data_IF_391275799302
#
_entry.id   IF_391275799302
#
_cell.length_a   1.000
_cell.length_b   1.000
_cell.length_c   1.000
_cell.angle_alpha   90.00
_cell.angle_beta   90.00
_cell.angle_gamma   90.00
#
_symmetry.space_group_name_H-M   'P 1'
#
loop_
_entity.id
_entity.type
_entity.pdbx_description
1 polymer ?
#
# COMPACT_ATOMS: atom_id res chain seq x y z
N UNK A 1 5.71 -33.15 34.09
CA UNK A 1 4.75 -32.94 33.24
C UNK A 1 4.79 -31.11 33.21
N UNK A 2 4.59 -31.13 31.76
CA UNK A 2 4.52 -29.53 30.85
C UNK A 2 3.53 -28.38 31.79
N UNK A 3 4.12 -27.10 31.62
CA UNK A 3 3.50 -25.66 31.36
C UNK A 3 4.18 -25.35 30.23
N UNK A 4 2.92 -25.35 29.12
CA UNK A 4 3.66 -24.10 27.38
C UNK A 4 3.33 -22.92 27.93
N UNK A 5 4.29 -22.00 27.44
CA UNK A 5 4.42 -20.37 27.76
C UNK A 5 4.15 -20.12 25.95
N UNK A 6 2.31 -19.55 25.47
CA UNK A 6 2.06 -19.24 24.91
C UNK A 6 2.31 -17.95 24.52
N UNK A 7 2.68 -17.56 23.52
CA UNK A 7 2.03 -15.64 22.67
C UNK A 7 3.43 -14.96 23.90
N UNK A 8 4.32 -14.45 22.93
CA UNK A 8 5.29 -13.16 23.02
C UNK A 8 4.33 -12.05 22.03
N UNK A 9 3.83 -11.10 22.53
CA UNK A 9 2.85 -10.27 21.75
C UNK A 9 4.16 -9.55 21.74
N UNK A 10 4.21 -8.52 20.40
CA UNK A 10 5.47 -7.71 20.46
C UNK A 10 5.63 -7.03 21.09
N UNK A 11 6.79 -6.70 22.11
CA UNK A 11 6.86 -5.24 22.87
C UNK A 11 7.13 -4.70 22.64
N UNK A 12 7.20 -4.08 21.18
CA UNK A 12 7.12 -2.76 20.35
C UNK A 12 6.15 -2.02 20.60
N UNK A 13 4.78 -3.14 20.03
CA UNK A 13 3.53 -2.31 19.92
C UNK A 13 2.75 -1.44 21.26
N UNK A 14 3.67 -1.76 22.22
CA UNK A 14 3.22 -1.26 23.67
C UNK A 14 4.00 0.19 23.61
N UNK A 15 5.06 0.29 23.15
CA UNK A 15 6.45 1.62 23.38
C UNK A 15 5.46 2.68 22.53
N UNK A 16 5.06 2.10 21.46
CA UNK A 16 3.94 3.20 20.84
C UNK A 16 3.46 4.02 21.55
N UNK A 17 2.89 3.74 22.14
CA UNK A 17 1.70 4.49 23.08
C UNK A 17 1.82 4.90 23.62
N UNK A 18 3.39 5.14 24.81
CA UNK A 18 3.58 5.69 25.93
C UNK A 18 4.90 6.99 25.17
N UNK A 19 5.29 6.80 23.72
CA UNK A 19 5.75 7.93 22.87
C UNK A 19 4.95 8.99 22.27
N UNK A 20 4.17 8.94 22.18
CA UNK A 20 3.16 9.95 21.82
C UNK A 20 2.25 10.93 23.13
N UNK A 21 2.76 12.04 23.58
CA UNK A 21 2.22 12.43 24.61
C UNK A 21 1.65 13.73 23.44
N UNK A 22 0.54 13.73 23.80
CA UNK A 22 -0.45 14.50 23.40
C UNK A 22 -2.32 13.99 23.37
N UNK A 23 -2.73 14.71 23.60
CA UNK A 23 -4.66 14.16 24.07
C UNK A 23 -4.41 13.56 21.94
N UNK A 24 -6.44 12.76 22.37
CA UNK A 24 -6.53 12.46 21.15
C UNK A 24 -6.50 13.65 20.14
N UNK A 25 -7.63 14.59 20.56
CA UNK A 25 -7.70 15.84 19.58
C UNK A 25 -6.52 16.18 18.65
N UNK A 26 -5.24 16.01 19.43
CA UNK A 26 -3.95 16.40 18.82
C UNK A 26 -2.82 15.26 18.01
N UNK A 27 -3.57 14.09 18.41
CA UNK A 27 -2.87 13.19 17.23
C UNK A 27 -4.08 13.22 15.85
N UNK A 28 -5.16 13.67 16.09
CA UNK A 28 -6.11 13.74 14.95
C UNK A 28 -5.71 14.74 14.18
N UNK A 29 -5.29 15.96 14.63
CA UNK A 29 -4.37 16.94 13.61
C UNK A 29 -3.36 16.54 13.28
N UNK A 30 -2.46 16.24 14.33
CA UNK A 30 -1.27 15.81 13.35
C UNK A 30 -1.52 14.83 12.22
N UNK A 31 -2.59 13.95 11.87
CA UNK A 31 -2.89 12.77 11.35
C UNK A 31 -3.30 13.83 9.58
N UNK A 32 -4.16 14.03 10.07
CA UNK A 32 -4.84 15.38 8.85
C UNK A 32 -3.44 16.53 8.18
N UNK A 33 -2.81 16.77 9.30
CA UNK A 33 -1.45 17.31 8.79
C UNK A 33 -0.29 16.73 7.92
N UNK A 34 -0.51 15.35 8.45
CA UNK A 34 0.43 14.47 7.89
C UNK A 34 -0.45 13.87 6.51
N UNK A 35 -1.42 13.99 6.17
CA UNK A 35 -1.98 13.23 5.05
C UNK A 35 -1.79 14.79 3.77
N UNK A 36 -2.13 15.92 4.23
CA UNK A 36 -2.05 17.17 3.57
C UNK A 36 -0.62 17.44 3.22
N UNK A 37 0.54 16.77 3.76
CA UNK A 37 1.76 16.88 4.21
C UNK A 37 2.59 16.08 2.68
N UNK A 38 1.80 14.95 2.57
CA UNK A 38 2.17 13.91 1.21
C UNK A 38 3.96 13.39 1.42
N UNK A 39 3.43 12.42 1.19
CA UNK A 39 4.49 11.13 1.53
C UNK A 39 6.47 11.88 1.52
N UNK A 40 6.81 12.61 2.23
CA UNK A 40 8.07 12.73 1.66
C UNK A 40 9.17 11.28 2.50
N UNK A 41 10.15 11.30 1.58
CA UNK A 41 10.79 9.65 1.46
C UNK A 41 11.54 9.93 2.98
N UNK A 42 11.63 10.69 3.55
CA UNK A 42 12.76 10.86 5.22
C UNK A 42 11.71 10.63 6.58
N UNK A 43 10.40 10.21 6.30
CA UNK A 43 9.68 10.37 7.68
C UNK A 43 8.95 9.18 7.32
N UNK A 44 9.74 8.15 7.84
CA UNK A 44 9.13 6.21 7.60
C UNK A 44 7.77 6.02 8.83
N UNK A 45 7.62 6.57 9.48
CA UNK A 45 6.35 6.76 10.28
C UNK A 45 4.99 7.29 9.23
N UNK A 46 4.70 8.02 8.55
CA UNK A 46 3.59 8.04 7.30
C UNK A 46 3.72 6.62 7.05
N UNK A 47 4.57 5.60 6.81
CA UNK A 47 3.92 4.33 6.21
C UNK A 47 2.86 3.50 6.99
N UNK A 48 2.62 3.87 8.20
CA UNK A 48 2.17 2.69 9.15
C UNK A 48 0.70 3.87 9.22
N UNK A 49 -0.03 4.30 8.47
CA UNK A 49 -1.40 5.18 8.16
C UNK A 49 -2.14 4.53 7.11
N UNK A 50 -1.19 3.72 6.27
CA UNK A 50 -2.03 2.45 4.99
C UNK A 50 -2.73 1.46 5.78
N UNK A 51 -3.94 1.60 6.05
CA UNK A 51 -5.32 0.66 6.79
C UNK A 51 -5.26 -1.13 5.57
N UNK A 52 -4.73 -0.56 4.46
CA UNK A 52 -5.79 -1.91 3.58
C UNK A 52 -4.51 -3.34 3.31
N UNK A 53 -4.86 -4.09 3.62
CA UNK A 53 -4.29 -5.48 3.24
C UNK A 53 -4.29 -5.82 1.41
N UNK A 54 -2.90 -6.24 1.28
CA UNK A 54 -2.71 -6.89 0.07
C UNK A 54 -3.67 -7.19 -0.63
N UNK A 55 -4.91 -8.41 0.04
CA UNK A 55 -5.63 -9.26 -0.41
C UNK A 55 -6.78 -8.62 -0.87
N UNK A 56 -6.72 -7.55 0.37
CA UNK A 56 -8.33 -6.10 -0.24
C UNK A 56 -8.19 -5.80 -1.69
N UNK A 57 -6.76 -5.12 -1.54
CA UNK A 57 -6.40 -4.50 -3.01
C UNK A 57 -6.79 -5.41 -4.31
N UNK A 58 -5.97 -6.62 -4.17
CA UNK A 58 -6.09 -7.38 -5.48
C UNK A 58 -7.83 -7.89 -5.50
N UNK A 59 -8.54 -8.21 -4.34
CA UNK A 59 -9.92 -8.40 -4.05
C UNK A 59 -10.71 -7.15 -5.25
N UNK A 60 -10.36 -6.40 -4.90
CA UNK A 60 -11.26 -5.15 -5.38
C UNK A 60 -10.41 -4.61 -6.97
N UNK A 61 -9.75 -4.93 -7.41
CA UNK A 61 -8.98 -5.27 -8.42
C UNK A 61 -10.13 -5.99 -9.34
N UNK A 62 -9.50 -7.12 -8.68
CA UNK A 62 -10.38 -8.66 -9.55
C UNK A 62 -11.82 -7.75 -10.16
N UNK A 63 -12.66 -7.44 -8.73
CA UNK A 63 -14.18 -7.33 -8.91
C UNK A 63 -14.25 -6.32 -9.89
N UNK A 64 -13.87 -4.78 -9.64
CA UNK A 64 -13.61 -3.39 -10.12
C UNK A 64 -13.12 -3.66 -12.00
N UNK A 65 -12.36 -4.42 -12.02
CA UNK A 65 -12.00 -4.36 -13.28
C UNK A 65 -12.24 -5.75 -14.49
N UNK A 66 -12.87 -6.46 -13.78
CA UNK A 66 -13.32 -7.96 -14.21
C UNK A 66 -12.60 -8.91 -14.49
N UNK A 67 -11.30 -9.08 -14.15
CA UNK A 67 -10.19 -9.37 -14.57
C UNK A 67 -9.91 -11.20 -13.16
N UNK A 68 -9.56 -11.37 -14.07
CA UNK A 68 -8.68 -12.91 -13.15
C UNK A 68 -7.92 -12.53 -11.96
N UNK A 69 -7.06 -12.77 -11.17
CA UNK A 69 -5.91 -12.39 -10.03
C UNK A 69 -4.82 -12.71 -10.86
N UNK A 70 -5.00 -13.91 -11.65
CA UNK A 70 -3.62 -14.56 -12.66
C UNK A 70 -3.08 -13.21 -13.67
N UNK A 71 -3.85 -12.42 -13.88
CA UNK A 71 -3.51 -11.66 -14.54
C UNK A 71 -2.69 -10.33 -13.82
N UNK A 72 -3.05 -10.00 -12.72
CA UNK A 72 -2.14 -9.23 -11.73
C UNK A 72 -0.65 -9.35 -11.59
N UNK A 73 -0.86 -11.06 -11.73
CA UNK A 73 0.56 -11.63 -11.34
C UNK A 73 1.53 -12.07 -12.50
N UNK A 74 1.00 -11.95 -13.77
CA UNK A 74 1.37 -12.07 -15.04
C UNK A 74 2.78 -11.10 -15.34
N UNK A 75 3.72 -11.78 -15.50
CA UNK A 75 4.84 -11.07 -15.69
C UNK A 75 5.01 -10.44 -17.33
N UNK A 76 4.29 -10.60 -18.06
CA UNK A 76 4.80 -9.97 -19.56
C UNK A 76 4.72 -8.70 -19.49
N UNK A 77 5.72 -7.94 -20.19
CA UNK A 77 6.33 -6.55 -20.29
C UNK A 77 4.41 -5.81 -20.76
N UNK A 78 4.90 -4.75 -20.36
CA UNK A 78 3.78 -3.71 -20.53
C UNK A 78 2.44 -4.16 -19.67
N UNK A 79 1.93 -4.74 -18.62
CA UNK A 79 1.43 -5.69 -17.81
C UNK A 79 0.92 -4.61 -17.32
N UNK A 80 -0.47 -3.96 -17.29
CA UNK A 80 -1.32 -3.15 -17.25
C UNK A 80 -1.64 -2.35 -15.59
N UNK A 81 -2.30 -4.14 -15.25
CA UNK A 81 -2.89 -4.82 -14.13
C UNK A 81 -1.52 -4.95 -13.26
N UNK A 82 -0.50 -5.44 -13.36
CA UNK A 82 0.85 -5.61 -12.57
C UNK A 82 1.19 -4.15 -12.21
N UNK A 83 1.13 -2.98 -13.18
CA UNK A 83 1.85 -2.03 -13.01
C UNK A 83 1.11 -0.82 -11.72
N UNK A 84 -0.40 -1.49 -12.38
CA UNK A 84 -1.34 -0.42 -11.29
C UNK A 84 -1.13 -1.36 -10.07
N UNK A 85 -1.36 -2.74 -9.76
CA UNK A 85 -0.96 -3.20 -8.30
C UNK A 85 -0.24 -2.90 -7.64
N UNK A 86 0.78 -2.78 -8.29
CA UNK A 86 2.37 -2.45 -7.90
C UNK A 86 2.28 -0.86 -7.30
N UNK A 87 1.10 -0.08 -7.68
CA UNK A 87 1.05 1.29 -7.33
C UNK A 87 -0.10 1.62 -6.22
N UNK A 88 -1.08 0.35 -6.27
CA UNK A 88 -1.73 0.83 -4.90
C UNK A 88 -1.07 0.70 -4.08
N UNK A 89 -0.61 -1.30 -3.91
CA UNK A 89 0.14 -1.89 -2.78
C UNK A 89 1.40 -0.31 -2.18
N UNK A 90 1.90 -0.04 -2.96
CA UNK A 90 3.09 1.05 -3.05
C UNK A 90 2.45 2.06 -2.05
N UNK A 91 1.10 2.65 -2.44
CA UNK A 91 0.32 4.04 -1.90
C UNK A 91 -0.55 3.58 -1.09
N UNK A 92 -1.09 2.50 -0.49
CA UNK A 92 -2.03 1.69 0.52
C UNK A 92 -2.18 0.64 1.53
N UNK A 93 -0.78 0.24 1.10
CA UNK A 93 -0.61 -0.71 2.43
C UNK A 93 0.99 -0.26 2.54
N UNK A 94 1.49 -0.67 3.95
CA UNK A 94 2.62 -0.40 5.07
C UNK A 94 3.77 -1.40 4.25
N UNK A 95 3.51 -1.80 3.15
CA UNK A 95 4.81 -2.40 2.40
C UNK A 95 5.64 -1.72 1.75
N UNK A 96 6.90 -2.71 1.74
CA UNK A 96 8.21 -1.92 1.22
C UNK A 96 8.23 -2.09 -0.33
N UNK A 97 8.96 -1.43 -1.03
CA UNK A 97 8.91 -1.91 -2.59
C UNK A 97 10.09 -3.67 -2.35
N UNK A 98 10.36 -4.09 -1.41
CA UNK A 98 10.84 -5.32 -1.47
C UNK A 98 10.22 -6.36 -1.24
N UNK A 99 9.36 -6.22 -0.05
CA UNK A 99 8.08 -6.64 0.16
C UNK A 99 7.04 -7.06 -0.88
N UNK A 100 6.84 -6.01 -1.27
CA UNK A 100 6.10 -5.98 -2.64
C UNK A 100 6.53 -6.66 -3.94
N UNK A 101 8.35 -6.12 -4.18
CA UNK A 101 8.91 -7.21 -4.61
C UNK A 101 8.91 -9.11 -4.81
N UNK A 102 9.01 -9.79 -3.69
CA UNK A 102 8.52 -10.73 -2.89
C UNK A 102 7.73 -11.45 -3.63
N UNK A 103 6.20 -10.55 -3.28
CA UNK A 103 4.83 -10.57 -3.91
C UNK A 103 4.94 -10.73 -4.83
N UNK A 104 5.45 -10.58 -5.81
CA UNK A 104 5.68 -10.23 -7.42
C UNK A 104 6.89 -11.39 -7.86
N UNK A 105 7.60 -11.92 -6.96
CA UNK A 105 9.20 -12.24 -6.98
C UNK A 105 9.87 -11.72 -8.54
N UNK A 106 10.09 -10.13 -8.22
CA UNK A 106 10.59 -9.04 -8.62
C UNK A 106 11.48 -8.31 -7.63
N UNK A 107 12.51 -7.95 -8.33
CA UNK A 107 13.61 -7.22 -8.06
C UNK A 107 13.08 -5.96 -7.30
N UNK A 108 13.68 -5.09 -6.30
CA UNK A 108 13.29 -3.88 -5.55
C UNK A 108 13.41 -2.76 -6.98
N UNK A 109 14.48 -3.10 -7.95
CA UNK A 109 14.36 -1.78 -8.93
C UNK A 109 13.10 -1.56 -9.74
N UNK A 110 13.01 -3.19 -10.40
CA UNK A 110 11.93 -2.91 -11.05
C UNK A 110 10.71 -2.85 -10.64
N UNK A 111 10.50 -2.75 -9.20
CA UNK A 111 9.01 -2.13 -8.42
C UNK A 111 9.20 -0.91 -8.61
N UNK A 112 10.58 -0.61 -8.48
CA UNK A 112 10.31 0.88 -8.13
C UNK A 112 9.91 1.63 -9.38
N UNK A 113 10.71 0.96 -10.79
CA UNK A 113 10.36 1.39 -11.67
C UNK A 113 9.32 1.53 -12.47
N UNK A 114 8.28 0.18 -12.31
CA UNK A 114 7.51 -0.35 -12.89
C UNK A 114 6.14 0.48 -11.74
N UNK A 115 6.54 1.06 -10.80
CA UNK A 115 5.93 2.04 -9.91
C UNK A 115 5.68 3.42 -10.60
N UNK A 116 6.62 4.49 -10.61
CA UNK A 116 7.15 5.34 -11.44
C UNK A 116 6.77 5.31 -12.66
N UNK A 117 6.80 4.06 -13.80
CA UNK A 117 6.32 3.98 -14.89
C UNK A 117 4.90 4.57 -15.15
N UNK A 118 4.04 3.38 -14.14
CA UNK A 118 2.80 3.86 -14.23
C UNK A 118 2.71 5.57 -13.82
N UNK A 119 2.99 5.39 -12.56
CA UNK A 119 2.50 7.15 -12.80
C UNK A 119 2.44 8.11 -13.28
N UNK A 120 3.80 8.16 -13.78
CA UNK A 120 3.59 9.00 -15.36
C UNK A 120 2.84 8.68 -16.22
N UNK A 121 2.94 7.39 -16.72
CA UNK A 121 1.54 7.35 -17.95
C UNK A 121 0.41 7.34 -17.48
N UNK A 122 -0.01 7.55 -16.21
CA UNK A 122 -1.39 7.75 -15.92
C UNK A 122 -1.34 9.71 -15.52
N UNK A 123 -0.59 10.30 -15.63
CA UNK A 123 -0.39 11.66 -16.12
C UNK A 123 -0.38 12.19 -16.93
N UNK A 124 -0.18 11.69 -18.43
CA UNK A 124 -0.40 11.73 -19.51
C UNK A 124 -1.65 10.88 -20.33
N UNK A 125 -1.90 9.89 -19.99
CA UNK A 125 -2.98 8.50 -20.39
C UNK A 125 -4.49 8.78 -19.80
N UNK A 126 -5.30 9.66 -20.69
CA UNK A 126 -6.82 9.66 -19.60
C UNK A 126 -7.52 8.56 -19.40
N UNK A 127 -7.37 7.09 -20.30
CA UNK A 127 -7.74 6.37 -19.94
C UNK A 127 -7.32 5.77 -18.54
N UNK A 128 -6.17 5.54 -18.70
CA UNK A 128 -5.32 4.79 -17.49
C UNK A 128 -5.32 6.02 -15.69
N UNK A 129 -5.45 7.42 -16.11
CA UNK A 129 -6.08 8.09 -15.21
C UNK A 129 -7.21 7.84 -14.46
N UNK A 130 -8.28 7.63 -15.10
CA UNK A 130 -9.77 7.29 -14.96
C UNK A 130 -9.94 6.13 -14.16
N UNK A 131 -9.22 4.90 -14.58
CA UNK A 131 -9.21 3.67 -14.39
C UNK A 131 -8.32 3.91 -12.50
N UNK A 132 -7.20 4.33 -12.79
CA UNK A 132 -6.81 4.70 -11.54
C UNK A 132 -7.68 5.61 -10.38
N UNK A 133 -8.29 6.50 -10.67
CA UNK A 133 -9.26 7.23 -9.95
C UNK A 133 -10.31 6.11 -9.58
N UNK A 134 -11.10 5.49 -10.65
CA UNK A 134 -12.03 4.59 -10.38
C UNK A 134 -11.40 3.80 -9.03
N UNK A 135 -9.99 3.13 -9.31
CA UNK A 135 -9.76 2.16 -8.30
C UNK A 135 -9.62 2.75 -6.55
N UNK A 136 -8.87 3.90 -6.74
CA UNK A 136 -8.89 5.03 -5.61
C UNK A 136 -10.09 4.84 -5.11
N UNK A 137 -11.36 5.37 -5.36
CA UNK A 137 -12.71 5.58 -4.93
C UNK A 137 -13.17 4.14 -4.38
N UNK A 138 -12.97 3.04 -4.98
CA UNK A 138 -13.39 1.50 -4.93
C UNK A 138 -12.97 1.68 -3.80
N UNK A 139 -11.41 2.03 -3.19
CA UNK A 139 -11.07 1.24 -2.35
C UNK A 139 -10.73 2.84 -0.46
N UNK A 140 -11.57 3.53 -0.94
CA UNK A 140 -12.00 4.38 0.01
C UNK A 140 -13.21 4.11 0.37
N UNK A 141 -13.98 3.50 -0.20
CA UNK A 141 -15.60 3.29 0.09
C UNK A 141 -15.36 1.97 1.08
N UNK A 142 -14.89 1.71 1.23
CA UNK A 142 -14.80 0.85 2.90
C UNK A 142 -13.30 1.27 4.04
#
# INVERSE_FOLDING_TARGET
YMISSQDMKDPLLKSYHHIALGSEGFIEKIKEKIEKLGRRREIPSTRYISKYDVDIIITKMTQVLNIERSMIFDKKRGNFYLSLAIYLMKRFTPLSLSEIGELFKMDYSAISQAAKRFEQKSKVNYEIKEIKQKMIAALKED
#
